data_IF_727490830829
#
_entry.id   IF_727490830829
#
_cell.length_a   1.000
_cell.length_b   1.000
_cell.length_c   1.000
_cell.angle_alpha   90.00
_cell.angle_beta   90.00
_cell.angle_gamma   90.00
#
_symmetry.space_group_name_H-M   'P 1'
#
loop_
_entity.id
_entity.type
_entity.pdbx_description
1 polymer ?
#
# COMPACT_ATOMS: atom_id res chain seq x y z
N UNK A 1 -33.30 -19.72 -1.71
CA UNK A 1 -31.77 -19.59 -1.30
C UNK A 1 -31.02 -19.08 -1.40
N UNK A 2 -30.67 -17.80 -0.93
CA UNK A 2 -30.07 -16.50 -1.74
C UNK A 2 -28.98 -16.29 -0.66
N UNK A 3 -28.11 -17.50 -0.12
CA UNK A 3 -28.04 -17.21 1.01
C UNK A 3 -25.94 -16.82 0.48
N UNK A 4 -25.71 -16.44 -0.69
CA UNK A 4 -24.52 -16.06 -1.48
C UNK A 4 -24.81 -14.15 -1.79
N UNK A 5 -26.30 -13.94 -1.46
CA UNK A 5 -26.15 -12.52 -1.91
C UNK A 5 -26.34 -12.09 -0.62
N UNK A 6 -26.91 -12.25 0.53
CA UNK A 6 -27.03 -12.04 2.00
C UNK A 6 -26.02 -11.97 2.29
N UNK A 7 -24.69 -12.55 2.58
CA UNK A 7 -23.42 -12.95 2.84
C UNK A 7 -22.61 -11.83 1.96
N UNK A 8 -22.88 -11.54 0.96
CA UNK A 8 -22.41 -10.08 0.04
C UNK A 8 -22.76 -8.93 0.68
N UNK A 9 -23.94 -8.86 0.81
CA UNK A 9 -25.04 -7.41 1.34
C UNK A 9 -24.31 -7.58 2.57
N UNK A 10 -24.50 -8.32 3.60
CA UNK A 10 -23.41 -7.89 4.88
C UNK A 10 -22.07 -7.55 4.95
N UNK A 11 -20.92 -8.31 4.18
CA UNK A 11 -19.62 -7.76 3.79
C UNK A 11 -19.72 -6.71 3.03
N UNK A 12 -20.61 -6.05 2.65
CA UNK A 12 -20.34 -4.71 1.94
C UNK A 12 -20.69 -3.31 2.92
N UNK A 13 -22.04 -3.84 3.52
CA UNK A 13 -22.35 -3.02 4.57
C UNK A 13 -21.00 -2.74 5.79
N UNK A 14 -20.50 -3.44 6.61
CA UNK A 14 -19.24 -3.61 7.04
C UNK A 14 -18.63 -2.91 6.13
N UNK A 15 -18.03 -3.09 5.26
CA UNK A 15 -16.88 -2.27 4.87
C UNK A 15 -17.04 -0.64 4.15
N UNK A 16 -18.68 -0.52 4.23
CA UNK A 16 -18.84 0.32 4.11
C UNK A 16 -18.36 1.45 5.37
N UNK A 17 -19.43 0.68 6.29
CA UNK A 17 -18.73 1.20 7.71
C UNK A 17 -17.62 1.38 8.13
N UNK A 18 -16.84 0.87 7.62
CA UNK A 18 -15.58 0.95 8.28
C UNK A 18 -14.49 1.64 7.37
N UNK A 19 -15.02 2.01 6.17
CA UNK A 19 -14.56 3.05 4.66
C UNK A 19 -15.01 4.37 5.51
N UNK A 20 -16.54 4.65 6.27
CA UNK A 20 -16.31 5.94 6.98
C UNK A 20 -15.56 6.69 7.87
N UNK A 21 -15.22 5.39 8.77
CA UNK A 21 -14.67 5.92 9.93
C UNK A 21 -12.86 5.74 9.68
N UNK A 22 -12.56 5.40 8.45
CA UNK A 22 -10.92 4.92 8.26
C UNK A 22 -10.61 7.01 7.94
N UNK A 23 -9.76 7.15 8.33
CA UNK A 23 -9.05 8.59 8.07
C UNK A 23 -7.47 8.65 7.32
N UNK A 24 -7.23 9.19 6.73
CA UNK A 24 -5.85 9.50 5.86
C UNK A 24 -6.14 8.94 4.59
N UNK A 25 -4.64 9.10 3.72
CA UNK A 25 -4.87 9.19 2.37
C UNK A 25 -4.51 7.39 2.01
N UNK A 26 -4.03 6.64 2.68
CA UNK A 26 -3.23 5.22 2.31
C UNK A 26 -4.20 4.47 3.31
N UNK A 27 -4.59 3.28 3.28
CA UNK A 27 -5.57 2.40 3.90
C UNK A 27 -4.56 2.28 4.90
N UNK A 28 -5.09 2.13 6.50
CA UNK A 28 -4.12 1.82 7.87
C UNK A 28 -3.26 0.33 7.87
N UNK A 29 -3.92 -0.77 6.94
CA UNK A 29 -3.39 -1.33 7.04
C UNK A 29 -1.78 -1.49 6.24
N UNK A 30 -2.02 -1.02 5.12
CA UNK A 30 -0.85 -0.67 3.96
C UNK A 30 0.44 0.46 5.32
N UNK A 31 -0.05 1.41 5.67
CA UNK A 31 0.51 2.22 6.58
C UNK A 31 1.06 1.12 7.73
N UNK A 32 0.69 0.37 8.02
CA UNK A 32 0.82 0.06 9.41
C UNK A 32 2.48 -1.32 9.01
N UNK A 33 2.24 -1.75 7.57
CA UNK A 33 3.06 -2.83 7.02
C UNK A 33 4.15 -1.91 6.79
N UNK A 34 4.38 -0.91 6.35
CA UNK A 34 5.13 0.23 5.92
C UNK A 34 6.14 0.68 7.39
N UNK A 35 5.58 0.68 8.53
CA UNK A 35 5.95 1.09 9.64
C UNK A 35 6.92 0.14 10.29
N UNK A 36 6.19 -1.05 9.77
CA UNK A 36 6.42 -2.64 10.43
C UNK A 36 7.52 -2.62 9.80
N UNK A 37 7.99 -2.24 8.64
CA UNK A 37 8.91 -2.70 7.48
C UNK A 37 10.09 -1.34 8.11
N UNK A 38 9.78 -0.27 8.12
CA UNK A 38 10.35 0.96 8.18
C UNK A 38 11.69 0.47 9.47
N UNK A 39 11.43 -0.85 10.09
CA UNK A 39 12.47 -0.93 11.63
C UNK A 39 13.38 -2.18 11.43
N UNK A 40 14.39 -1.75 11.74
CA UNK A 40 16.09 -2.15 12.11
C UNK A 40 16.60 -2.32 10.83
N UNK A 41 16.14 -1.33 9.91
CA UNK A 41 17.04 -1.70 8.54
C UNK A 41 18.54 -1.11 8.49
N UNK A 42 19.09 -1.75 8.95
CA UNK A 42 21.22 -1.83 8.96
C UNK A 42 21.12 -1.82 7.27
N UNK A 43 21.47 -0.63 6.81
CA UNK A 43 21.40 -0.07 4.86
C UNK A 43 22.37 0.96 5.08
N UNK A 44 22.78 0.83 3.82
CA UNK A 44 23.81 1.86 3.11
C UNK A 44 22.82 2.64 2.43
N UNK A 45 23.30 3.85 2.19
CA UNK A 45 22.53 4.82 1.20
C UNK A 45 23.51 5.49 0.30
N UNK A 46 23.86 5.31 -0.99
CA UNK A 46 24.68 6.47 -1.70
C UNK A 46 23.49 7.13 -2.96
N UNK A 47 23.13 8.18 -2.54
CA UNK A 47 22.17 8.91 -3.32
C UNK A 47 23.04 10.05 -4.41
N UNK A 48 22.28 10.08 -5.65
CA UNK A 48 22.26 10.61 -6.89
C UNK A 48 21.33 11.62 -7.05
N UNK A 49 21.33 12.71 -6.02
CA UNK A 49 19.92 13.61 -6.11
C UNK A 49 18.98 13.39 -5.34
N UNK A 50 17.72 13.85 -5.52
CA UNK A 50 16.70 13.55 -4.58
C UNK A 50 15.72 12.81 -5.39
N UNK A 51 15.61 12.07 -6.76
CA UNK A 51 15.21 10.78 -6.83
C UNK A 51 15.40 9.50 -7.02
N UNK A 52 17.06 9.45 -6.98
CA UNK A 52 17.91 8.19 -7.46
C UNK A 52 18.88 8.10 -6.43
N UNK A 53 19.28 6.77 -6.34
CA UNK A 53 19.82 6.38 -5.48
C UNK A 53 20.44 4.65 -5.46
N UNK A 54 21.08 4.25 -4.74
CA UNK A 54 21.36 3.23 -4.78
C UNK A 54 21.71 2.65 -3.06
N UNK A 55 20.95 1.23 -2.75
CA UNK A 55 20.71 0.66 -1.06
C UNK A 55 21.09 -0.70 -1.04
N UNK A 56 22.02 -0.67 -0.07
CA UNK A 56 22.65 -2.10 -0.12
C UNK A 56 22.58 -2.29 1.16
N UNK A 57 22.67 -3.75 1.41
CA UNK A 57 22.79 -4.08 3.31
C UNK A 57 24.64 -3.59 4.00
N UNK A 58 24.24 -3.02 4.61
CA UNK A 58 25.35 -2.66 5.58
C UNK A 58 26.80 -3.75 5.82
N UNK A 59 27.92 -3.96 5.55
CA UNK A 59 29.05 -5.18 5.74
C UNK A 59 28.39 -6.37 4.51
N UNK A 60 27.39 -6.03 4.18
CA UNK A 60 26.80 -7.18 2.91
C UNK A 60 27.77 -7.68 1.96
N UNK A 61 27.11 -8.40 0.79
CA UNK A 61 28.43 -8.98 0.10
C UNK A 61 28.43 -7.37 -0.95
N UNK A 62 28.03 -6.37 -0.71
CA UNK A 62 28.52 -5.34 -1.71
C UNK A 62 27.16 -5.35 -3.02
N UNK A 63 26.37 -6.58 -2.61
CA UNK A 63 24.97 -6.36 -3.95
C UNK A 63 24.22 -4.66 -3.22
N UNK A 64 23.50 -4.09 -4.12
CA UNK A 64 22.95 -2.88 -3.90
C UNK A 64 21.74 -3.25 -4.79
N UNK A 65 20.65 -2.59 -3.97
CA UNK A 65 19.30 -2.15 -5.19
C UNK A 65 19.76 -0.75 -5.57
N UNK A 66 19.37 -0.39 -7.20
CA UNK A 66 18.82 0.65 -7.52
C UNK A 66 17.23 0.93 -7.46
N UNK A 67 16.80 2.45 -6.63
CA UNK A 67 15.72 3.21 -6.58
C UNK A 67 15.61 4.32 -7.48
N UNK A 68 14.65 4.10 -7.82
CA UNK A 68 14.24 5.17 -8.36
C UNK A 68 12.71 6.03 -8.03
N UNK A 69 12.49 7.43 -7.23
CA UNK A 69 11.54 7.18 -6.67
C UNK A 69 10.22 8.06 -7.72
N UNK A 70 10.75 8.83 -8.68
CA UNK A 70 9.86 9.31 -10.07
C UNK A 70 9.27 8.31 -11.03
N UNK A 71 10.52 7.21 -10.95
CA UNK A 71 9.34 5.97 -11.81
C UNK A 71 9.14 4.90 -10.81
N UNK A 72 9.06 5.27 -9.92
CA UNK A 72 8.22 4.20 -8.67
C UNK A 72 9.07 2.85 -8.98
N UNK A 73 10.79 2.67 -9.19
CA UNK A 73 11.21 1.50 -9.63
C UNK A 73 12.52 1.01 -8.42
N UNK A 74 12.38 -0.15 -8.07
CA UNK A 74 13.23 -0.63 -7.52
C UNK A 74 13.88 -1.96 -8.47
N UNK A 75 15.47 -1.78 -8.45
CA UNK A 75 15.75 -3.35 -8.80
C UNK A 75 15.70 -4.87 -8.54
N UNK A 76 15.32 -4.52 -7.02
CA UNK A 76 14.43 -6.15 -6.09
C UNK A 76 13.53 -6.17 -6.83
N UNK A 77 12.38 -5.08 -7.95
CA UNK A 77 11.14 -5.25 -8.51
C UNK A 77 10.23 -5.42 -7.70
N UNK A 78 10.09 -5.68 -6.32
CA UNK A 78 8.99 -5.51 -5.52
C UNK A 78 7.64 -4.28 -5.70
N UNK A 79 8.46 -2.93 -5.68
CA UNK A 79 7.67 -2.33 -5.48
C UNK A 79 6.82 -2.42 -6.73
N UNK A 80 7.44 -2.70 -8.49
CA UNK A 80 6.78 -2.72 -9.67
C UNK A 80 5.93 -3.50 -9.54
N UNK A 81 5.75 -4.67 -8.73
CA UNK A 81 4.76 -6.01 -8.74
C UNK A 81 3.57 -5.49 -7.77
N UNK A 82 3.91 -5.04 -6.32
CA UNK A 82 2.91 -4.74 -5.58
C UNK A 82 2.38 -3.03 -5.65
N UNK A 83 2.81 -2.42 -6.07
CA UNK A 83 2.44 -0.87 -5.72
C UNK A 83 3.04 -0.11 -4.60
N UNK A 84 3.64 -1.30 -3.51
CA UNK A 84 3.86 -0.79 -2.49
C UNK A 84 5.71 -0.86 -2.23
N UNK A 85 6.64 -0.07 -1.24
CA UNK A 85 8.06 0.21 -1.34
C UNK A 85 7.94 -0.79 -0.73
N UNK A 86 9.51 -0.97 -1.22
CA UNK A 86 10.12 -2.32 -0.46
C UNK A 86 11.09 -1.96 0.44
N UNK A 87 11.52 -2.62 1.14
CA UNK A 87 12.68 -2.37 2.29
C UNK A 87 13.72 -0.86 1.80
N UNK A 88 14.18 -1.88 0.25
CA UNK A 88 14.89 -0.64 0.14
C UNK A 88 14.47 0.52 -0.76
N UNK A 89 13.34 0.69 -0.65
CA UNK A 89 12.85 2.06 -1.14
C UNK A 89 12.28 2.87 -0.06
N UNK A 90 11.77 1.95 1.27
CA UNK A 90 11.67 2.85 2.60
C UNK A 90 13.27 3.11 2.86
N UNK A 91 13.97 2.58 3.19
CA UNK A 91 15.37 3.25 3.68
C UNK A 91 15.55 4.62 2.76
N UNK A 92 15.66 4.44 1.36
CA UNK A 92 15.47 5.62 0.48
C UNK A 92 15.00 6.49 0.92
N UNK A 93 13.30 6.32 0.95
CA UNK A 93 12.40 7.53 1.22
C UNK A 93 12.60 7.90 2.47
N UNK A 94 13.06 7.21 3.53
CA UNK A 94 13.40 7.79 5.04
C UNK A 94 14.83 8.55 5.23
N UNK A 95 15.47 7.94 4.39
CA UNK A 95 16.96 9.14 4.04
C UNK A 95 16.73 10.25 3.66
N UNK A 96 15.62 10.25 2.52
CA UNK A 96 15.32 11.82 2.25
C UNK A 96 14.32 12.79 2.89
N UNK A 97 13.82 11.97 4.19
CA UNK A 97 12.94 12.70 5.15
C UNK A 97 11.76 13.03 3.63
N UNK A 98 11.32 12.30 3.34
CA UNK A 98 10.12 11.99 2.96
C UNK A 98 9.25 11.29 3.13
N UNK A 99 7.53 11.27 2.91
CA UNK A 99 6.79 10.65 3.39
C UNK A 99 6.07 9.57 3.01
N UNK A 100 6.49 8.29 3.24
CA UNK A 100 6.34 7.05 2.56
C UNK A 100 4.51 6.86 1.78
N UNK A 101 3.64 7.13 2.63
CA UNK A 101 2.65 7.71 1.69
C UNK A 101 2.45 8.03 0.51
N UNK A 102 3.18 9.27 -0.15
CA UNK A 102 3.31 9.54 -1.44
C UNK A 102 3.60 8.70 -2.58
N UNK A 103 4.35 7.42 -1.97
CA UNK A 103 4.98 6.50 -2.80
C UNK A 103 4.13 4.98 -2.59
N UNK A 104 3.45 5.18 -2.30
CA UNK A 104 2.00 4.10 -2.44
C UNK A 104 1.30 4.53 -3.59
N UNK A 105 1.10 3.05 -4.24
CA UNK A 105 0.09 3.38 -5.17
C UNK A 105 -1.52 3.97 -4.92
N UNK A 106 -1.74 4.24 -5.37
CA UNK A 106 -3.42 5.04 -5.60
C UNK A 106 -4.12 4.06 -5.21
N UNK A 107 -4.08 2.88 -5.50
CA UNK A 107 -4.94 1.59 -5.42
C UNK A 107 -5.34 1.11 -4.28
N UNK A 108 -4.09 1.31 -2.88
CA UNK A 108 -4.55 1.25 -1.86
C UNK A 108 -4.37 2.30 -0.97
N UNK A 109 -5.48 3.64 -1.82
CA UNK A 109 -5.97 4.96 -1.01
C UNK A 109 -7.34 4.49 -0.61
N UNK A 110 -7.41 5.45 0.66
CA UNK A 110 -8.37 5.43 1.44
C UNK A 110 -9.89 5.98 0.53
N UNK A 111 -9.93 6.56 -0.58
CA UNK A 111 -10.77 7.14 -1.36
C UNK A 111 -10.91 5.87 -2.52
N UNK A 112 -10.04 5.21 -2.72
CA UNK A 112 -10.80 3.87 -3.61
C UNK A 112 -11.20 3.07 -2.82
N UNK A 113 -10.53 2.98 -1.53
CA UNK A 113 -11.72 1.56 -0.81
C UNK A 113 -13.20 1.81 -0.17
N UNK A 114 -12.84 3.27 -0.06
CA UNK A 114 -14.75 3.92 -0.47
C UNK A 114 -15.66 3.41 -1.31
N UNK A 115 -14.66 4.14 -2.89
CA UNK A 115 -15.26 4.13 -4.00
C UNK A 115 -15.89 2.21 -4.28
N UNK A 116 -14.66 1.34 -3.87
CA UNK A 116 -15.55 0.23 -3.85
C UNK A 116 -16.75 -0.63 -3.36
N UNK A 117 -16.68 0.06 -1.89
CA UNK A 117 -17.64 -0.22 -1.20
C UNK A 117 -19.04 0.93 -1.07
N UNK A 118 -19.00 2.06 -1.82
CA UNK A 118 -20.27 3.30 -1.59
C UNK A 118 -21.53 2.57 -2.17
N UNK A 119 -21.43 1.45 -3.44
CA UNK A 119 -22.62 0.84 -4.03
C UNK A 119 -23.28 0.05 -2.70
N UNK A 120 -24.80 -0.15 -2.64
CA UNK A 120 -25.79 -0.85 -2.33
C UNK A 120 -26.06 -2.14 -3.02
N UNK A 121 -26.03 -3.58 -2.55
CA UNK A 121 -26.34 -4.26 -3.35
C UNK A 121 -27.81 -4.80 -3.30
N UNK A 122 -28.29 -4.91 -4.56
CA UNK A 122 -29.88 -4.73 -4.21
C UNK A 122 -30.16 -5.72 -3.71
N UNK A 123 -31.70 -6.00 -2.80
CA UNK A 123 -32.50 -6.97 -2.38
C UNK A 123 -33.45 -7.57 -3.60
N UNK A 124 -33.29 -9.01 -3.37
CA UNK A 124 -34.33 -9.56 -3.74
C UNK A 124 -35.68 -9.73 -3.23
N UNK A 125 -36.76 -9.61 -3.81
CA UNK A 125 -38.09 -10.08 -3.06
C UNK A 125 -38.67 -11.62 -3.17
N UNK A 126 -39.12 -12.05 -2.48
CA UNK A 126 -39.45 -13.31 -2.03
C UNK A 126 -40.20 -13.71 -3.70
N UNK A 127 -39.72 -15.22 -3.17
CA UNK A 127 -40.22 -16.24 -4.31
C UNK A 127 -41.77 -16.17 -5.11
N UNK A 128 -42.37 -15.96 -3.82
CA UNK A 128 -43.97 -16.15 -3.99
C UNK A 128 -44.68 -14.76 -4.32
N UNK A 129 -43.96 -13.72 -4.66
CA UNK A 129 -44.23 -12.58 -5.04
C UNK A 129 -44.36 -12.29 -6.81
#
# INVERSE_FOLDING_TARGET
MDMIRQLIMDKWDIRRDVSAKIEGVISPHIMKELREQSRNLDMDVHRSGAILGEVGVKGGSGYKCVVNLEERTCSCRKWQVSGIPCKHDIVFITYLREPLEKYVDNYYSVDKFRAAYESLIPAMPDKAQ
#
